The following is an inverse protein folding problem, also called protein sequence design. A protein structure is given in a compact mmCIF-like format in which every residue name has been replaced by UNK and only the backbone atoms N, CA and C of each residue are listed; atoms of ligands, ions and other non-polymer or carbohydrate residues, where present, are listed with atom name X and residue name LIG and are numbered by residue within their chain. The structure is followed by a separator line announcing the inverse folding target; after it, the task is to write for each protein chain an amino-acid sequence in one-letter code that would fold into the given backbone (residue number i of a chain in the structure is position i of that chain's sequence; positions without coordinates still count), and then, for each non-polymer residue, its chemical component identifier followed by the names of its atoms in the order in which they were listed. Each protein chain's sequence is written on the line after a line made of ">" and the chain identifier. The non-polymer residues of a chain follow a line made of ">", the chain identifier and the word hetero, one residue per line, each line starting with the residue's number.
data_IF_254620861520
#
_entry.id   IF_254620861520
#
_cell.length_a   1.000
_cell.length_b   1.000
_cell.length_c   1.000
_cell.angle_alpha   90.00
_cell.angle_beta   90.00
_cell.angle_gamma   90.00
#
_symmetry.space_group_name_H-M   'P 1'
#
loop_
_entity.id
_entity.type
_entity.pdbx_description
1 polymer ?
#
# COMPACT_ATOMS: atom_id res chain seq x y z
N UNK A 1 -1.25 -10.82 6.46
CA UNK A 1 -2.49 -9.51 6.60
C UNK A 1 -3.44 -9.72 7.34
N UNK A 2 -4.44 -11.01 7.27
CA UNK A 2 -5.77 -10.96 7.78
C UNK A 2 -6.04 -10.85 9.04
N UNK A 3 -4.87 -10.31 9.90
CA UNK A 3 -4.65 -10.40 11.13
C UNK A 3 -4.56 -8.90 11.58
N UNK A 4 -3.62 -8.57 10.73
CA UNK A 4 -2.93 -6.69 10.65
C UNK A 4 -4.07 -5.95 10.33
N UNK A 5 -5.27 -6.55 9.31
CA UNK A 5 -6.60 -5.25 8.73
C UNK A 5 -7.50 -5.01 9.97
N UNK A 6 -7.55 -5.69 10.61
CA UNK A 6 -8.99 -4.80 11.48
C UNK A 6 -7.71 -3.67 12.56
N UNK A 7 -6.76 -4.05 13.36
CA UNK A 7 -6.45 -3.18 14.12
C UNK A 7 -5.57 -2.05 13.51
N UNK A 8 -5.05 -2.07 12.05
CA UNK A 8 -4.80 -1.57 11.39
C UNK A 8 -5.93 -0.48 10.84
N UNK A 9 -7.41 -0.66 10.62
CA UNK A 9 -8.54 0.27 9.98
C UNK A 9 -8.85 1.09 11.70
N UNK A 10 -8.72 -0.08 12.40
CA UNK A 10 -8.49 1.16 14.04
C UNK A 10 -8.31 2.17 14.07
N UNK A 11 -6.72 2.12 13.73
CA UNK A 11 -6.17 3.03 13.86
C UNK A 11 -5.72 4.35 12.60
N UNK A 12 -6.18 3.96 11.55
CA UNK A 12 -6.75 4.92 10.73
C UNK A 12 -8.05 5.48 11.29
N UNK A 13 -8.77 4.71 11.63
CA UNK A 13 -10.31 5.72 12.48
C UNK A 13 -10.11 6.39 13.43
N UNK A 14 -9.21 5.90 14.18
CA UNK A 14 -9.01 6.49 15.58
C UNK A 14 -8.08 8.07 15.20
N UNK A 15 -6.83 8.36 13.99
CA UNK A 15 -5.79 8.84 13.69
C UNK A 15 -7.42 10.50 13.48
N UNK A 16 -7.98 9.97 12.21
CA UNK A 16 -8.88 10.95 11.65
C UNK A 16 -9.71 11.59 12.58
N UNK A 17 -9.45 11.23 14.21
CA UNK A 17 -10.68 11.82 14.76
C UNK A 17 -9.71 13.18 15.43
N UNK A 18 -7.89 13.33 15.03
CA UNK A 18 -7.19 14.76 14.89
C UNK A 18 -7.51 15.42 14.31
N UNK A 19 -7.54 16.50 14.77
CA UNK A 19 -7.98 17.86 13.65
C UNK A 19 -6.76 18.49 12.79
N UNK A 20 -6.17 17.64 12.14
CA UNK A 20 -5.15 17.87 11.43
C UNK A 20 -5.12 17.73 9.82
N UNK A 21 -5.08 18.67 9.24
CA UNK A 21 -5.15 18.65 7.82
C UNK A 21 -3.74 18.38 7.03
N UNK A 22 -4.45 18.37 5.68
CA UNK A 22 -3.68 17.62 4.69
C UNK A 22 -2.37 18.03 4.56
N UNK A 23 -2.14 19.31 5.14
CA UNK A 23 -1.01 20.49 4.22
C UNK A 23 -0.35 19.98 5.76
N UNK A 24 -0.64 19.68 7.16
CA UNK A 24 0.56 20.09 8.11
C UNK A 24 0.61 17.95 8.35
N UNK A 25 0.36 17.11 7.61
CA UNK A 25 0.71 15.91 7.28
C UNK A 25 1.23 14.94 6.25
N UNK A 26 0.57 15.52 4.99
CA UNK A 26 0.86 14.96 3.55
C UNK A 26 2.16 15.08 2.95
N UNK A 27 2.14 13.79 2.50
CA UNK A 27 3.54 14.03 1.78
C UNK A 27 3.70 14.97 0.57
N UNK A 28 4.46 15.67 0.59
CA UNK A 28 5.01 17.28 -0.69
C UNK A 28 6.13 17.35 -0.85
N UNK A 29 6.01 17.30 -2.14
CA UNK A 29 7.66 17.68 -2.44
C UNK A 29 8.43 19.08 -2.29
N UNK A 30 9.37 18.31 -1.21
CA UNK A 30 10.42 19.11 -0.73
C UNK A 30 9.92 19.46 1.12
N UNK A 31 9.14 18.23 1.25
CA UNK A 31 8.59 18.37 2.79
C UNK A 31 9.43 17.70 3.54
N UNK A 32 8.97 18.01 4.70
CA UNK A 32 9.49 17.30 5.98
C UNK A 32 9.56 15.59 5.75
N UNK A 33 10.46 15.13 5.62
CA UNK A 33 10.66 13.73 5.69
C UNK A 33 9.80 12.78 6.35
N UNK A 34 9.04 12.98 7.74
CA UNK A 34 8.34 12.80 8.81
C UNK A 34 6.74 12.38 7.70
N UNK A 35 6.55 13.29 7.03
CA UNK A 35 5.41 13.67 6.06
C UNK A 35 5.27 12.27 5.88
N UNK A 36 6.32 11.83 4.96
CA UNK A 36 6.36 10.58 3.80
C UNK A 36 6.34 9.19 4.83
N UNK A 37 6.61 9.33 6.14
CA UNK A 37 6.40 8.16 6.84
C UNK A 37 4.81 8.35 7.42
N UNK A 38 4.07 9.17 7.65
CA UNK A 38 2.74 9.27 8.28
C UNK A 38 1.53 9.51 7.25
N UNK A 39 2.03 9.93 6.01
CA UNK A 39 0.98 10.31 5.07
C UNK A 39 -0.31 9.74 4.47
N UNK A 40 0.23 8.18 4.87
CA UNK A 40 -0.68 6.85 4.68
C UNK A 40 -1.89 6.38 5.76
N UNK A 41 -1.57 7.22 6.95
CA UNK A 41 -2.53 7.19 8.24
C UNK A 41 -3.39 8.17 8.03
N UNK A 42 -3.60 9.15 7.61
CA UNK A 42 -4.54 10.66 7.42
C UNK A 42 -5.21 10.31 6.01
N UNK A 43 -5.98 11.18 6.32
CA UNK A 43 -7.28 11.19 5.12
C UNK A 43 -7.63 12.53 5.11
N UNK A 44 -7.77 12.99 4.08
CA UNK A 44 -8.57 14.39 3.66
C UNK A 44 -10.04 14.59 3.87
N UNK A 45 -10.84 13.40 4.02
CA UNK A 45 -12.26 13.22 4.01
C UNK A 45 -12.72 12.18 4.69
N UNK A 46 -14.14 12.15 5.39
CA UNK A 46 -14.39 10.60 5.53
C UNK A 46 -14.73 9.44 4.20
N UNK A 47 -15.15 10.08 3.43
CA UNK A 47 -15.25 8.70 2.33
C UNK A 47 -14.57 8.74 1.73
N UNK A 48 -13.01 9.37 1.71
CA UNK A 48 -11.58 9.13 1.54
C UNK A 48 -10.91 7.33 2.50
N UNK A 49 -11.47 8.31 3.81
CA UNK A 49 -11.34 7.14 4.77
C UNK A 49 -12.04 5.95 4.53
N UNK A 50 -13.79 5.57 4.72
CA UNK A 50 -13.91 4.91 4.51
C UNK A 50 -13.63 4.17 3.41
N UNK A 51 -13.29 4.54 2.00
CA UNK A 51 -12.88 3.75 0.57
C UNK A 51 -11.25 2.95 1.13
N UNK A 52 -10.68 3.53 1.57
CA UNK A 52 -8.88 2.51 1.97
C UNK A 52 -9.25 1.89 3.15
N UNK A 53 -10.22 2.06 4.42
CA UNK A 53 -10.81 1.09 4.81
C UNK A 53 -11.37 0.04 4.26
N UNK A 54 -12.24 -0.13 3.76
CA UNK A 54 -13.08 -1.16 2.86
C UNK A 54 -12.19 -1.58 1.94
N UNK A 55 -11.02 -0.67 1.61
CA UNK A 55 -9.89 -1.60 0.09
C UNK A 55 -9.05 -2.33 0.95
N UNK A 56 -8.48 -1.91 2.41
CA UNK A 56 -7.67 -2.80 3.32
C UNK A 56 -8.28 -3.96 4.01
N UNK A 57 -9.61 -3.57 4.43
CA UNK A 57 -10.63 -5.21 4.62
C UNK A 57 -10.42 -6.31 3.35
N UNK A 58 -10.55 -6.02 2.39
CA UNK A 58 -10.89 -6.46 0.97
C UNK A 58 -9.63 -7.37 0.43
N UNK A 59 -8.76 -6.38 0.88
CA UNK A 59 -6.99 -6.30 -0.05
C UNK A 59 -6.41 -7.55 1.09
N UNK A 60 -6.39 -7.65 2.40
CA UNK A 60 -5.83 -8.15 3.33
C UNK A 60 -6.67 -8.94 3.89
N UNK A 61 -7.17 -9.95 2.94
CA UNK A 61 -7.61 -10.95 3.52
C UNK A 61 -6.89 -12.26 3.10
N UNK A 62 -5.80 -11.87 2.47
CA UNK A 62 -4.80 -13.25 2.26
C UNK A 62 -3.73 -13.58 3.91
N UNK A 63 -3.52 -14.82 3.91
CA UNK A 63 -2.63 -15.56 5.05
C UNK A 63 -0.83 -14.93 4.58
N UNK A 64 -0.19 -15.13 5.11
CA UNK A 64 1.28 -15.26 5.06
C UNK A 64 2.26 -15.72 6.55
N UNK A 65 3.28 -16.22 6.49
CA UNK A 65 3.83 -17.20 7.80
C UNK A 65 4.22 -15.67 8.21
N UNK A 66 4.22 -14.98 7.74
CA UNK A 66 5.34 -13.69 8.34
C UNK A 66 4.70 -12.22 7.95
N UNK A 67 3.24 -12.43 8.53
CA UNK A 67 2.72 -11.30 8.11
C UNK A 67 3.29 -9.63 8.78
N UNK A 68 4.00 -9.12 9.59
CA UNK A 68 4.96 -8.56 9.83
C UNK A 68 5.85 -8.43 9.16
N UNK A 69 6.75 -8.84 8.28
CA UNK A 69 7.53 -8.39 7.89
C UNK A 69 7.14 -8.15 6.49
N UNK A 70 5.95 -8.58 5.88
CA UNK A 70 5.47 -8.14 4.76
C UNK A 70 4.35 -7.18 4.64
N UNK A 71 4.00 -6.62 6.11
CA UNK A 71 3.57 -5.60 6.19
C UNK A 71 4.25 -4.25 6.10
N UNK A 72 5.51 -4.46 6.87
CA UNK A 72 6.76 -3.74 7.06
C UNK A 72 7.33 -3.35 5.48
N UNK A 73 7.30 -4.72 4.61
CA UNK A 73 7.71 -4.12 3.28
C UNK A 73 6.70 -3.81 2.59
N UNK A 74 5.57 -3.71 2.76
CA UNK A 74 4.58 -3.01 1.65
C UNK A 74 4.45 -1.48 2.29
N UNK A 75 4.76 -1.55 3.31
CA UNK A 75 4.93 0.05 4.34
C UNK A 75 6.08 0.77 3.61
N UNK A 76 6.81 0.17 3.55
CA UNK A 76 8.78 0.86 2.71
C UNK A 76 8.22 1.00 1.53
N UNK A 77 7.71 -0.18 0.70
CA UNK A 77 6.89 0.45 -0.76
C UNK A 77 6.26 1.72 -1.04
N UNK A 78 4.93 1.66 0.04
CA UNK A 78 4.21 2.93 -0.19
C UNK A 78 5.27 3.98 0.37
N UNK A 79 6.44 4.02 1.38
CA UNK A 79 7.01 5.12 2.00
C UNK A 79 7.87 5.96 0.22
N UNK A 80 8.32 4.50 -0.56
CA UNK A 80 9.37 4.99 -1.38
C UNK A 80 8.56 5.42 -2.44
N UNK A 81 7.23 4.81 -2.98
CA UNK A 81 6.14 5.46 -3.87
C UNK A 81 6.04 6.90 -3.99
N UNK A 82 5.58 7.12 -2.75
CA UNK A 82 5.48 8.34 -2.23
C UNK A 82 6.41 9.70 -2.09
N UNK A 83 7.32 9.08 -1.99
CA UNK A 83 9.03 9.85 -1.92
C UNK A 83 9.31 10.24 -3.86
N UNK A 84 9.06 9.08 -4.22
CA UNK A 84 9.46 9.31 -5.96
C UNK A 84 8.62 10.04 -6.68
N UNK A 85 6.85 9.98 -6.37
CA UNK A 85 5.82 10.21 -7.01
C UNK A 85 5.55 11.95 -6.00
N UNK A 86 6.29 12.29 -5.18
CA UNK A 86 5.90 13.44 -4.61
C UNK A 86 5.33 14.77 -6.05
N UNK A 87 4.71 15.84 -5.45
CA UNK A 87 4.15 16.50 -5.99
C UNK A 87 3.94 17.91 -4.95
N UNK A 88 3.40 19.06 -5.56
CA UNK A 88 3.19 20.37 -4.69
C UNK A 88 1.83 20.02 -3.62
N UNK A 89 0.89 18.96 -4.33
CA UNK A 89 -0.43 18.95 -3.65
C UNK A 89 0.12 17.88 -2.62
N UNK A 90 -0.10 18.22 -1.15
CA UNK A 90 -0.24 16.83 -0.19
C UNK A 90 -0.82 15.73 -0.27
N UNK A 91 -0.20 14.94 -0.57
CA UNK A 91 -0.52 13.01 -0.55
C UNK A 91 -0.97 12.81 0.59
N UNK A 92 -2.30 12.27 0.68
CA UNK A 92 -2.66 11.67 1.95
C UNK A 92 -3.31 10.24 2.14
N UNK A 93 -3.53 9.09 2.49
CA UNK A 93 -4.31 8.34 2.39
C UNK A 93 -3.74 6.89 2.35
N UNK A 94 -4.08 6.07 2.32
CA UNK A 94 -3.50 4.36 2.74
C UNK A 94 -3.77 4.21 1.27
N UNK A 95 -4.17 4.47 0.52
CA UNK A 95 -4.28 4.10 -1.07
C UNK A 95 -2.67 3.33 -1.78
N UNK A 96 -1.41 4.22 -1.25
CA UNK A 96 -0.14 3.54 -1.29
C UNK A 96 -0.11 2.20 -0.74
N UNK A 97 0.00 2.00 0.59
CA UNK A 97 -0.28 0.44 1.09
C UNK A 97 -1.40 -1.06 0.76
N UNK A 98 -2.23 -0.02 0.17
CA UNK A 98 -3.31 -0.98 -0.31
C UNK A 98 -2.48 -1.29 -2.04
N UNK A 99 -2.02 -0.30 -2.61
CA UNK A 99 -1.53 -0.90 -4.09
C UNK A 99 -0.17 -1.62 -4.43
N UNK A 100 0.65 -1.35 -3.14
CA UNK A 100 1.60 -2.44 -2.84
C UNK A 100 0.75 -3.74 -2.39
N UNK A 101 -0.29 -3.94 -1.66
CA UNK A 101 -0.52 -4.85 -1.30
C UNK A 101 -1.42 -5.66 -2.66
N UNK A 102 -2.09 -5.14 -3.49
CA UNK A 102 -2.50 -5.09 -4.27
C UNK A 102 -1.84 -6.22 -5.62
N UNK A 103 -0.70 -5.37 -5.74
CA UNK A 103 0.69 -5.79 -6.73
C UNK A 103 1.41 -7.00 -6.02
N UNK A 104 1.27 -7.16 -4.64
CA UNK A 104 1.68 -8.21 -3.84
C UNK A 104 1.14 -9.72 -4.08
N UNK A 105 -0.37 -9.52 -3.96
CA UNK A 105 -1.22 -10.40 -5.03
C UNK A 105 -1.45 -10.60 -6.02
N UNK A 106 -1.36 -9.85 -6.81
CA UNK A 106 -1.11 -10.02 -8.44
C UNK A 106 -0.01 -11.01 -8.71
N UNK A 107 1.18 -10.99 -8.22
CA UNK A 107 2.44 -11.76 -8.67
C UNK A 107 1.69 -13.76 -8.89
N UNK A 108 0.79 -13.46 -8.11
CA UNK A 108 0.37 -15.17 -8.04
C UNK A 108 -0.81 -15.14 -9.11
N UNK A 109 -1.46 -14.16 -9.42
CA UNK A 109 -2.99 -13.54 -10.56
C UNK A 109 -2.55 -14.10 -11.74
N UNK A 110 -2.89 -15.07 -12.05
CA UNK A 110 -2.69 -15.99 -13.57
C UNK A 110 -4.00 -14.99 -14.44
N UNK A 111 -4.99 -14.47 -14.11
CA UNK A 111 -6.27 -13.66 -14.71
C UNK A 111 -5.38 -12.07 -15.27
N UNK A 112 -5.36 -12.57 -17.12
CA UNK A 112 -5.15 -11.49 -17.67
C UNK A 112 -6.77 -10.39 -17.25
N UNK A 113 -8.21 -10.66 -16.96
CA UNK A 113 -9.00 -9.87 -16.63
C UNK A 113 -8.68 -9.71 -15.49
N UNK A 114 -8.34 -9.85 -14.42
CA UNK A 114 -7.56 -9.18 -12.82
C UNK A 114 -6.76 -8.02 -13.03
N UNK A 115 -5.92 -8.42 -13.79
CA UNK A 115 -4.65 -7.60 -14.10
C UNK A 115 -5.01 -6.27 -15.12
N UNK A 116 -6.47 -6.79 -16.14
CA UNK A 116 -6.89 -5.23 -16.46
C UNK A 116 -7.66 -4.60 -15.53
N UNK A 117 -8.42 -4.91 -14.38
CA UNK A 117 -8.79 -3.98 -13.89
C UNK A 117 -8.23 -3.31 -12.95
N UNK A 118 -7.49 -3.90 -12.14
CA UNK A 118 -6.44 -2.80 -11.80
C UNK A 118 -6.05 -2.07 -12.39
N UNK A 119 -5.10 -2.10 -13.78
CA UNK A 119 -4.50 -1.28 -14.60
C UNK A 119 -5.59 -0.17 -14.61
N UNK A 120 -6.28 -0.49 -15.29
CA UNK A 120 -7.79 0.81 -15.65
C UNK A 120 -8.12 1.69 -14.45
N UNK A 121 -7.98 0.31 -13.06
CA UNK A 121 -8.48 1.83 -12.35
C UNK A 121 -7.33 2.25 -11.46
N UNK A 122 -5.91 2.16 -11.93
CA UNK A 122 -4.73 3.20 -12.27
C UNK A 122 -5.40 4.15 -12.89
N UNK A 123 -5.32 3.94 -14.31
CA UNK A 123 -5.90 4.53 -15.29
C UNK A 123 -6.94 5.83 -14.98
N UNK A 124 -7.60 5.28 -14.93
CA UNK A 124 -8.61 5.86 -14.73
C UNK A 124 -8.89 7.13 -13.14
N UNK A 125 -7.91 6.45 -12.16
CA UNK A 125 -7.36 7.60 -10.85
C UNK A 125 -6.42 9.07 -11.52
N UNK A 126 -5.71 8.75 -12.73
CA UNK A 126 -5.11 9.78 -13.32
C UNK A 126 -5.75 10.65 -13.96
N UNK A 127 -7.35 10.69 -14.20
CA UNK A 127 -8.38 11.34 -14.97
C UNK A 127 -8.84 12.52 -13.56
N UNK A 128 -8.63 12.32 -12.53
CA UNK A 128 -8.83 13.01 -10.99
C UNK A 128 -7.30 13.53 -10.72
N UNK A 129 -7.74 14.98 -10.66
CA UNK A 129 -5.90 15.59 -9.70
C UNK A 129 -5.65 15.25 -8.68
N UNK A 130 -7.10 14.83 -7.88
CA UNK A 130 -6.86 14.81 -6.08
C UNK A 130 -6.66 13.56 -6.02
N UNK A 131 -6.29 12.10 -6.80
CA UNK A 131 -5.40 11.34 -6.91
C UNK A 131 -4.34 11.34 -7.61
N UNK A 132 -3.01 10.72 -6.71
CA UNK A 132 -2.14 10.39 -6.95
C UNK A 132 -1.80 9.42 -7.84
N UNK A 133 -2.33 9.14 -8.61
CA UNK A 133 -2.28 7.73 -10.21
C UNK A 133 -0.87 7.12 -9.92
N UNK A 134 0.19 8.19 -10.12
CA UNK A 134 1.69 7.64 -10.13
C UNK A 134 1.61 6.91 -8.91
N UNK A 135 2.05 7.45 -7.88
CA UNK A 135 1.90 7.11 -6.75
C UNK A 135 1.30 5.19 -6.59
N UNK A 136 0.47 5.34 -6.80
CA UNK A 136 -0.71 3.91 -7.19
C UNK A 136 -0.01 2.90 -7.96
N UNK A 137 0.58 3.42 -8.77
CA UNK A 137 1.19 2.47 -9.97
C UNK A 137 2.62 2.20 -9.28
N UNK A 138 3.58 3.03 -9.16
CA UNK A 138 4.95 2.90 -8.49
C UNK A 138 4.69 2.08 -7.12
N UNK A 139 3.70 2.08 -6.14
CA UNK A 139 3.11 0.74 -5.01
C UNK A 139 2.53 -0.28 -5.69
N UNK A 140 1.98 -0.34 -6.72
CA UNK A 140 1.36 -1.61 -7.54
C UNK A 140 3.06 -2.40 -7.87
N UNK A 141 3.48 -1.67 -8.58
CA UNK A 141 4.76 -2.37 -8.89
C UNK A 141 5.94 -2.69 -7.93
N UNK A 142 6.15 -2.13 -7.37
CA UNK A 142 7.04 -2.11 -5.94
C UNK A 142 6.61 -2.91 -4.76
N UNK A 143 5.05 -3.54 -4.51
CA UNK A 143 4.14 -4.76 -4.07
C UNK A 143 4.65 -6.09 -4.83
N UNK A 144 4.68 -5.82 -6.14
CA UNK A 144 4.82 -6.78 -7.18
C UNK A 144 6.28 -7.57 -6.93
N UNK A 145 7.44 -6.45 -7.00
CA UNK A 145 8.41 -7.06 -6.97
C UNK A 145 8.28 -7.57 -5.56
N UNK A 146 8.09 -6.88 -4.09
CA UNK A 146 8.11 -7.50 -2.87
C UNK A 146 8.01 -8.97 -3.10
N UNK A 147 6.95 -9.55 -3.90
CA UNK A 147 6.31 -10.85 -3.71
C UNK A 147 7.34 -12.35 -4.29
N UNK A 148 7.89 -11.59 -5.64
CA UNK A 148 8.84 -12.30 -6.40
C UNK A 148 10.16 -12.55 -4.95
N UNK A 149 10.68 -11.46 -4.58
CA UNK A 149 11.53 -11.92 -3.67
C UNK A 149 11.34 -12.14 -2.23
N UNK A 150 10.26 -12.09 -1.71
CA UNK A 150 9.48 -13.02 -0.89
C UNK A 150 9.20 -14.66 -1.04
N UNK A 151 8.66 -14.83 -2.40
CA UNK A 151 8.65 -16.20 -2.63
C UNK A 151 9.73 -16.64 -3.00
N UNK A 152 10.72 -16.04 -4.00
CA UNK A 152 12.33 -16.85 -3.97
C UNK A 152 12.48 -17.37 -2.67
N UNK A 153 12.75 -16.02 -1.31
CA UNK A 153 13.24 -16.94 -0.38
C UNK A 153 12.95 -17.79 0.41
N UNK A 154 11.33 -17.66 0.78
CA UNK A 154 10.89 -18.81 0.54
C UNK A 154 11.25 -20.31 0.62
N UNK A 155 11.07 -20.47 -1.11
CA UNK A 155 11.31 -21.20 -1.66
C UNK A 155 12.76 -22.37 -1.57
N UNK A 156 13.64 -21.51 -1.40
CA UNK A 156 15.44 -21.49 -1.12
C UNK A 156 15.40 -22.11 0.18
N UNK A 157 14.94 -21.47 1.00
CA UNK A 157 14.89 -21.99 2.49
C UNK A 157 14.31 -23.25 2.99
N UNK A 158 12.82 -23.51 1.96
CA UNK A 158 11.94 -24.49 1.92
C UNK A 158 13.39 -25.89 1.24
N UNK A 159 13.98 -26.00 0.28
CA UNK A 159 14.73 -26.42 -0.37
C UNK A 159 16.23 -26.59 0.48
N UNK A 160 16.60 -25.82 1.12
CA UNK A 160 17.85 -25.79 2.01
C UNK A 160 17.14 -26.80 3.06
N UNK A 161 16.19 -26.48 3.99
CA UNK A 161 15.84 -27.70 4.77
C UNK A 161 15.46 -28.84 4.87
N UNK A 162 15.07 -29.34 3.19
CA UNK A 162 14.69 -30.44 2.49
C UNK A 162 16.02 -31.40 2.55
N UNK A 163 17.32 -30.72 2.15
CA UNK A 163 18.26 -31.04 1.63
C UNK A 163 19.39 -31.13 2.99
N UNK A 164 19.16 -30.65 4.22
CA UNK A 164 20.10 -30.57 5.01
C UNK A 164 19.27 -30.82 6.09
N UNK A 165 18.41 -30.84 6.56
CA UNK A 165 17.49 -31.33 7.53
C UNK A 165 17.15 -32.74 8.16
#
# INVERSE_FOLDING_TARGET
>A
MQQLRVPFIALLLALYLLPLSPEQVGAVSGGPLWHYAVYMFFHANLFHLLGNALLVYVVWQFRSDHPFVVAASLYGVALLAALITSSDTPTVGASGVVFASVGFRLNRCRSLKTWGVVLLSVAVGALFSQINAALHGVALLGGWLVALVYHFFIRWADDYRSTFG
#
